data_IF_859786494240
#
_entry.id   IF_859786494240
#
_cell.length_a   1.000
_cell.length_b   1.000
_cell.length_c   1.000
_cell.angle_alpha   90.00
_cell.angle_beta   90.00
_cell.angle_gamma   90.00
#
_symmetry.space_group_name_H-M   'P 1'
#
loop_
_entity.id
_entity.type
_entity.pdbx_description
1 polymer ?
#
# COMPACT_ATOMS: atom_id res chain seq x y z
N UNK A 1 -7.08 8.38 -23.36
CA UNK A 1 -8.11 7.94 -22.66
C UNK A 1 -8.33 8.29 -21.67
N UNK A 2 -9.88 8.54 -20.79
CA UNK A 2 -10.12 8.84 -19.77
C UNK A 2 -10.88 7.85 -19.31
N UNK A 3 -11.00 7.41 -18.35
CA UNK A 3 -12.10 6.26 -17.98
C UNK A 3 -12.48 6.92 -16.74
N UNK A 4 -14.47 6.96 -16.42
CA UNK A 4 -14.85 7.30 -15.25
C UNK A 4 -14.36 6.10 -13.98
N UNK A 5 -14.61 6.13 -12.96
CA UNK A 5 -14.42 5.62 -12.05
C UNK A 5 -15.06 4.09 -11.75
N UNK A 6 -16.52 4.26 -12.24
CA UNK A 6 -17.84 3.59 -12.41
C UNK A 6 -17.41 2.31 -13.63
N UNK A 7 -16.76 3.11 -14.72
CA UNK A 7 -16.37 2.71 -16.17
C UNK A 7 -14.99 1.59 -15.58
N UNK A 8 -14.07 2.26 -14.88
CA UNK A 8 -13.44 1.55 -14.34
C UNK A 8 -13.39 0.34 -13.69
N UNK A 9 -14.41 0.07 -12.52
CA UNK A 9 -15.08 -0.79 -12.13
C UNK A 9 -15.76 -1.87 -12.91
N UNK A 10 -16.03 -1.79 -14.20
CA UNK A 10 -16.72 -2.77 -15.12
C UNK A 10 -15.84 -3.36 -15.81
N UNK A 11 -14.37 -3.12 -16.29
CA UNK A 11 -13.49 -3.76 -17.19
C UNK A 11 -12.23 -4.03 -16.73
N UNK A 12 -11.66 -4.98 -17.09
CA UNK A 12 -10.41 -6.23 -16.60
C UNK A 12 -9.82 -5.47 -17.74
N UNK A 13 -9.73 -5.31 -18.52
CA UNK A 13 -8.65 -5.06 -19.41
C UNK A 13 -8.50 -3.77 -20.26
N UNK A 14 -7.63 -2.67 -20.44
CA UNK A 14 -7.29 -1.83 -21.19
C UNK A 14 -6.42 -1.96 -22.06
N UNK A 15 -6.69 -2.16 -23.67
CA UNK A 15 -6.04 -1.85 -24.44
C UNK A 15 -5.58 -0.51 -25.38
N UNK A 16 -4.66 -0.48 -25.76
CA UNK A 16 -3.66 0.54 -26.09
C UNK A 16 -3.40 0.07 -27.75
N UNK A 17 -3.48 0.67 -28.94
CA UNK A 17 -2.65 0.48 -30.24
C UNK A 17 -2.13 1.89 -30.35
N UNK A 18 -1.16 1.59 -31.09
CA UNK A 18 -0.53 2.84 -31.68
C UNK A 18 0.20 2.70 -33.40
N UNK A 19 -0.18 3.02 -34.44
CA UNK A 19 0.24 3.45 -35.30
C UNK A 19 0.91 4.41 -36.20
N UNK A 20 2.01 4.17 -36.70
CA UNK A 20 2.69 5.01 -37.71
C UNK A 20 2.98 4.45 -39.11
N UNK A 21 3.42 5.46 -40.02
CA UNK A 21 3.15 5.22 -41.50
C UNK A 21 4.60 4.04 -41.84
N UNK A 22 4.36 3.41 -42.53
CA UNK A 22 5.36 2.36 -42.63
C UNK A 22 5.55 1.02 -41.32
N UNK A 23 5.06 1.32 -40.58
CA UNK A 23 5.20 0.34 -39.32
C UNK A 23 3.89 -0.50 -38.78
N UNK A 24 4.20 -1.99 -38.37
CA UNK A 24 3.04 -2.73 -37.84
C UNK A 24 2.75 -2.03 -36.72
N UNK A 25 1.56 -2.33 -36.91
CA UNK A 25 0.20 -1.96 -35.36
C UNK A 25 1.09 -2.65 -34.25
N UNK A 26 1.62 -1.28 -33.24
CA UNK A 26 1.22 -2.10 -31.70
C UNK A 26 0.67 -2.12 -31.25
N UNK A 27 0.30 -2.61 -30.60
CA UNK A 27 -0.98 -3.13 -29.71
C UNK A 27 -0.40 -3.46 -27.93
N UNK A 28 -0.57 -2.93 -26.41
CA UNK A 28 -0.45 -3.12 -25.62
C UNK A 28 -1.51 -3.38 -24.98
N UNK A 29 -1.76 -4.35 -23.80
CA UNK A 29 -2.89 -4.43 -23.27
C UNK A 29 -2.55 -4.20 -21.77
N UNK A 30 -3.34 -3.61 -20.63
CA UNK A 30 -3.43 -3.50 -19.02
C UNK A 30 -4.41 -4.48 -18.95
N UNK A 31 -3.93 -5.62 -18.21
CA UNK A 31 -5.21 -6.51 -17.43
C UNK A 31 -4.82 -6.04 -15.78
N UNK A 32 -6.05 -5.45 -15.69
CA UNK A 32 -6.13 -5.29 -13.89
C UNK A 32 -6.96 -6.05 -12.81
N UNK A 33 -6.59 -7.01 -12.28
CA UNK A 33 -6.79 -7.76 -11.66
C UNK A 33 -7.99 -7.54 -10.27
N UNK A 34 -8.74 -7.62 -10.02
CA UNK A 34 -10.19 -7.32 -9.34
C UNK A 34 -10.01 -8.05 -8.18
N UNK A 35 -9.56 -9.40 -8.19
CA UNK A 35 -9.46 -10.38 -6.76
C UNK A 35 -10.75 -11.12 -6.75
N UNK A 36 -11.09 -11.73 -6.10
CA UNK A 36 -12.40 -12.92 -5.92
C UNK A 36 -13.43 -12.08 -5.00
N UNK A 37 -13.17 -11.06 -4.55
CA UNK A 37 -13.75 -10.33 -3.51
C UNK A 37 -13.62 -10.45 -1.83
N UNK A 38 -12.78 -11.48 -1.87
CA UNK A 38 -11.88 -11.46 -0.35
C UNK A 38 -11.26 -9.78 -0.07
N UNK A 39 -11.22 -9.66 1.21
CA UNK A 39 -10.58 -8.49 2.01
C UNK A 39 -9.70 -8.72 2.19
N UNK A 40 -8.49 -7.63 1.89
CA UNK A 40 -7.60 -8.09 1.78
C UNK A 40 -6.28 -8.31 3.29
N UNK A 41 -5.81 -8.82 3.78
CA UNK A 41 -5.21 -8.52 5.48
C UNK A 41 -4.31 -7.06 5.45
N UNK A 42 -4.20 -6.27 6.02
CA UNK A 42 -3.05 -5.54 5.80
C UNK A 42 -2.81 -5.33 7.15
N UNK A 43 -1.19 -4.90 7.29
CA UNK A 43 -0.36 -5.16 8.10
C UNK A 43 0.72 -4.39 8.13
N UNK A 44 0.97 -3.10 9.21
CA UNK A 44 2.51 -2.58 9.19
C UNK A 44 3.36 -3.20 10.05
N UNK A 45 4.66 -3.28 9.67
CA UNK A 45 6.02 -3.53 10.60
C UNK A 45 6.67 -2.59 10.22
N UNK A 46 7.62 -2.29 11.53
CA UNK A 46 8.71 -1.29 11.71
C UNK A 46 9.79 -2.22 11.97
N UNK A 47 10.66 -1.34 11.49
CA UNK A 47 12.18 -2.04 11.41
C UNK A 47 13.20 -2.18 12.80
N UNK A 48 13.14 -3.29 13.23
CA UNK A 48 14.43 -2.99 14.32
C UNK A 48 14.65 -1.75 14.83
N UNK A 49 14.61 -0.89 16.00
CA UNK A 49 14.94 0.34 16.79
C UNK A 49 16.65 0.54 16.60
N UNK A 50 17.44 -0.32 16.09
CA UNK A 50 19.10 -0.62 15.71
C UNK A 50 19.44 -0.23 14.66
N UNK A 51 18.34 -0.10 13.58
CA UNK A 51 18.72 -0.16 11.92
C UNK A 51 18.30 1.67 12.02
N UNK A 52 17.43 2.05 13.13
CA UNK A 52 16.94 3.50 12.70
C UNK A 52 18.23 4.42 12.88
N UNK A 53 18.90 4.42 11.91
CA UNK A 53 20.43 5.47 12.43
C UNK A 53 19.72 6.83 12.24
N UNK A 54 19.09 7.06 10.50
CA UNK A 54 18.82 8.61 10.22
C UNK A 54 17.36 8.69 9.79
N UNK A 55 16.43 7.59 9.58
CA UNK A 55 15.47 7.48 9.10
C UNK A 55 14.42 6.50 9.73
N UNK A 56 13.41 6.05 9.97
CA UNK A 56 12.29 5.20 10.27
C UNK A 56 12.13 4.56 9.45
N UNK A 57 11.78 3.39 8.95
CA UNK A 57 11.30 2.62 7.93
C UNK A 57 10.21 1.68 8.06
N UNK A 58 8.84 1.81 7.71
CA UNK A 58 8.03 1.17 7.62
C UNK A 58 7.23 0.61 7.14
N UNK A 59 6.84 -0.83 6.34
CA UNK A 59 6.77 -1.68 5.73
C UNK A 59 5.20 -2.42 5.87
N UNK A 60 4.10 -1.69 4.96
CA UNK A 60 2.65 -2.09 5.23
C UNK A 60 2.62 -3.48 3.97
N UNK A 61 2.39 -4.32 4.45
CA UNK A 61 1.98 -6.25 3.66
C UNK A 61 0.73 -6.07 4.12
N UNK A 62 0.17 -6.07 2.52
CA UNK A 62 -0.97 -6.57 2.14
C UNK A 62 -0.84 -8.37 1.38
N UNK A 63 -1.74 -9.16 2.48
CA UNK A 63 -1.84 -10.14 2.06
C UNK A 63 -3.21 -10.97 1.56
N UNK A 64 -3.41 -11.42 0.07
CA UNK A 64 -4.72 -12.10 -0.08
C UNK A 64 -4.45 -13.34 -0.69
N UNK A 65 -5.64 -14.30 -0.88
CA UNK A 65 -5.09 -15.68 -1.19
C UNK A 65 -5.03 -15.67 -2.59
N UNK A 66 -5.96 -14.98 -3.57
CA UNK A 66 -6.06 -14.60 -5.15
C UNK A 66 -5.67 -13.28 -5.22
N UNK A 67 -5.13 -12.93 -6.66
CA UNK A 67 -4.09 -11.95 -7.11
C UNK A 67 -4.78 -10.76 -6.91
N UNK A 68 -4.30 -9.62 -6.67
CA UNK A 68 -5.43 -8.25 -6.78
C UNK A 68 -4.45 -7.57 -7.03
N UNK A 69 -4.86 -6.07 -7.76
CA UNK A 69 -3.91 -5.03 -7.73
C UNK A 69 -4.42 -3.72 -6.62
N UNK A 70 -4.02 -3.59 -5.90
CA UNK A 70 -4.15 -2.49 -4.59
C UNK A 70 -3.08 -0.83 -5.39
N UNK A 71 -3.95 -0.25 -4.59
CA UNK A 71 -3.40 1.42 -4.51
C UNK A 71 -3.43 1.48 -3.07
N UNK A 72 -1.68 1.46 -2.68
CA UNK A 72 -1.43 1.87 -1.29
C UNK A 72 -0.74 3.08 -0.85
N UNK A 73 -1.53 3.81 -0.16
CA UNK A 73 -0.91 5.40 0.70
C UNK A 73 -0.50 5.15 1.79
N UNK A 74 0.21 5.79 2.42
CA UNK A 74 0.62 6.51 3.88
C UNK A 74 -0.66 7.71 4.23
N UNK A 75 -0.52 7.58 5.45
CA UNK A 75 -0.59 8.64 6.29
C UNK A 75 -0.47 9.20 7.58
N UNK A 76 0.04 10.28 7.45
CA UNK A 76 0.57 11.02 8.95
C UNK A 76 -0.43 11.34 10.01
N UNK A 77 -0.73 11.01 11.47
CA UNK A 77 -1.75 11.56 12.39
C UNK A 77 -1.20 12.35 13.01
N UNK A 78 -1.45 13.59 13.05
CA UNK A 78 -1.23 14.35 13.70
C UNK A 78 -0.68 16.11 13.11
N UNK A 79 -0.97 16.38 11.96
CA UNK A 79 -1.09 17.63 11.22
C UNK A 79 -3.03 17.34 10.39
N UNK A 80 -3.38 18.66 10.39
CA UNK A 80 -4.76 18.89 9.89
C UNK A 80 -5.02 18.16 8.63
N UNK A 81 -6.45 17.84 8.07
CA UNK A 81 -5.93 16.21 7.76
C UNK A 81 -5.40 15.98 6.55
N UNK A 82 -5.15 14.55 6.89
CA UNK A 82 -5.12 13.91 5.53
C UNK A 82 -4.79 14.05 4.63
N UNK A 83 -2.93 14.27 4.21
CA UNK A 83 -2.41 13.66 2.97
C UNK A 83 -1.84 12.90 2.89
N UNK A 84 -2.36 11.79 1.84
CA UNK A 84 -2.00 10.31 1.70
C UNK A 84 -0.26 10.99 0.55
N UNK A 85 0.29 10.08 1.32
CA UNK A 85 2.01 9.97 0.54
C UNK A 85 2.16 8.67 0.22
N UNK A 86 2.30 8.89 -1.35
CA UNK A 86 2.77 7.27 -1.64
C UNK A 86 4.36 6.65 -0.79
N UNK A 87 3.61 5.85 -1.07
CA UNK A 87 5.58 4.43 -0.72
C UNK A 87 5.83 4.34 -1.94
N UNK A 88 7.36 3.48 -1.33
CA UNK A 88 7.92 2.28 -2.40
C UNK A 88 6.56 0.83 -2.58
N UNK A 89 6.00 1.20 -3.73
CA UNK A 89 5.37 -0.15 -4.07
C UNK A 89 5.53 -1.48 -4.93
N UNK A 90 6.25 -2.69 -3.89
CA UNK A 90 6.46 -3.46 -5.14
C UNK A 90 5.64 -4.40 -5.54
N UNK A 91 5.83 -5.15 -6.57
CA UNK A 91 4.98 -6.27 -7.27
C UNK A 91 4.37 -6.91 -6.67
N UNK A 92 2.98 -7.55 -6.60
CA UNK A 92 2.65 -8.72 -5.92
C UNK A 92 3.28 -10.28 -6.30
N UNK A 93 4.16 -10.75 -5.25
CA UNK A 93 4.54 -11.75 -4.87
C UNK A 93 3.58 -13.02 -4.79
N UNK A 94 4.06 -14.10 -5.59
CA UNK A 94 3.24 -15.36 -4.92
C UNK A 94 4.31 -16.00 -3.61
N UNK A 95 3.60 -16.20 -2.49
CA UNK A 95 3.88 -16.43 -1.27
C UNK A 95 2.88 -17.76 -0.91
N UNK A 96 3.43 -18.65 0.49
CA UNK A 96 2.92 -19.54 0.65
C UNK A 96 1.10 -20.13 0.99
N UNK A 97 0.73 -18.39 1.27
CA UNK A 97 -0.47 -18.13 1.79
C UNK A 97 -1.34 -17.57 0.43
N UNK A 98 -0.73 -17.48 -0.66
CA UNK A 98 -1.25 -16.48 -1.55
C UNK A 98 -0.57 -16.19 -2.06
N UNK A 99 -0.80 -14.43 -2.39
CA UNK A 99 -0.16 -13.08 -2.90
C UNK A 99 -0.20 -12.18 -1.84
N UNK A 100 0.83 -11.51 -1.95
CA UNK A 100 1.41 -10.43 -0.98
C UNK A 100 1.92 -9.18 -2.08
N UNK A 101 1.67 -8.27 -1.27
CA UNK A 101 2.24 -6.91 -1.77
C UNK A 101 2.93 -6.21 -0.35
N UNK A 102 3.94 -5.99 -0.83
CA UNK A 102 4.95 -4.50 -0.06
C UNK A 102 5.08 -3.34 -0.34
N UNK A 103 4.33 -2.40 0.77
CA UNK A 103 4.67 -0.94 0.47
C UNK A 103 5.62 -0.55 1.33
N UNK A 104 6.44 0.15 1.03
CA UNK A 104 7.97 0.66 1.98
C UNK A 104 7.66 2.08 2.37
N UNK A 105 7.38 2.38 3.22
CA UNK A 105 7.67 4.07 3.88
C UNK A 105 8.30 4.52 4.67
N UNK A 106 9.45 5.93 4.48
CA UNK A 106 10.23 6.25 5.37
C UNK A 106 9.76 7.78 5.76
N UNK A 107 10.24 7.72 7.18
CA UNK A 107 9.80 8.82 7.37
C UNK A 107 11.32 9.48 8.84
N UNK A 108 11.06 10.80 9.11
CA UNK A 108 12.05 11.15 10.00
C UNK A 108 12.40 10.42 11.50
N UNK A 109 12.99 10.76 11.96
CA UNK A 109 13.45 10.17 13.42
C UNK A 109 12.89 11.47 14.59
N UNK A 110 12.54 12.84 14.18
CA UNK A 110 11.68 13.50 14.84
C UNK A 110 10.21 13.40 14.86
N UNK A 111 9.69 12.82 13.82
CA UNK A 111 8.49 12.72 13.81
C UNK A 111 8.18 11.56 14.70
N UNK A 112 8.68 9.98 14.32
CA UNK A 112 8.67 9.00 14.76
C UNK A 112 9.02 9.08 16.43
N UNK A 113 9.92 10.06 17.20
CA UNK A 113 10.13 10.46 18.73
C UNK A 113 9.24 11.48 18.78
N UNK A 114 8.38 11.99 18.18
CA UNK A 114 7.07 12.69 18.46
C UNK A 114 5.91 12.08 18.51
N UNK A 115 6.46 10.73 18.43
CA UNK A 115 5.12 9.86 18.10
C UNK A 115 3.89 10.15 17.44
N UNK A 116 4.27 10.51 16.41
CA UNK A 116 3.79 10.87 15.04
C UNK A 116 2.96 9.45 14.96
N UNK A 117 1.98 9.08 14.21
CA UNK A 117 0.69 7.91 14.41
C UNK A 117 1.12 7.95 12.73
N UNK A 118 1.38 6.25 12.49
CA UNK A 118 1.27 6.29 11.09
C UNK A 118 0.79 5.06 10.61
N UNK A 119 -0.22 5.45 9.22
CA UNK A 119 -1.11 4.39 8.88
C UNK A 119 -0.97 4.02 7.19
N UNK A 120 -1.04 3.04 6.95
CA UNK A 120 -1.21 1.88 5.67
C UNK A 120 -2.74 1.66 5.19
N UNK A 121 -2.68 2.53 3.97
CA UNK A 121 -4.43 2.80 3.28
C UNK A 121 -4.14 1.86 2.36
N UNK A 122 -4.92 0.95 1.99
CA UNK A 122 -5.13 -0.06 0.80
C UNK A 122 -6.46 0.00 0.08
N UNK A 123 -6.35 0.60 -1.05
CA UNK A 123 -8.08 0.95 -1.79
C UNK A 123 -7.68 -0.61 -2.97
N UNK A 124 -8.52 -1.67 -2.79
CA UNK A 124 -9.44 -2.55 -3.38
C UNK A 124 -9.26 -1.88 -4.95
N UNK A 125 -8.90 -2.43 -5.82
CA UNK A 125 -9.52 -1.90 -7.34
C UNK A 125 -11.25 -2.26 -7.50
N UNK A 126 -11.60 -2.53 -6.87
CA UNK A 126 -13.17 -3.13 -7.04
C UNK A 126 -13.88 -1.88 -6.73
N UNK A 127 -12.95 -0.63 -5.89
CA UNK A 127 -13.85 0.87 -5.77
C UNK A 127 -14.68 0.36 -4.31
N UNK A 128 -13.70 -0.63 -3.61
CA UNK A 128 -13.91 -0.64 -1.76
C UNK A 128 -13.56 0.50 -1.46
N UNK A 129 -14.45 1.07 -0.11
CA UNK A 129 -13.45 1.64 1.36
C UNK A 129 -11.96 1.26 0.94
N UNK A 130 -11.29 2.04 1.44
CA UNK A 130 -9.70 1.66 1.69
C UNK A 130 -10.03 1.08 2.89
N UNK A 131 -8.94 -0.16 2.67
CA UNK A 131 -8.67 -0.58 4.07
C UNK A 131 -7.82 0.12 5.44
N UNK A 132 -7.47 0.03 6.28
CA UNK A 132 -6.50 1.04 6.88
C UNK A 132 -6.12 0.24 7.47
N UNK A 133 -4.94 0.03 7.99
CA UNK A 133 -3.85 -0.49 9.04
C UNK A 133 -4.09 -0.22 10.62
N UNK A 134 -3.63 -0.87 11.15
CA UNK A 134 -3.56 -0.13 12.88
C UNK A 134 -2.38 0.49 12.60
N UNK A 135 -2.46 1.76 12.81
CA UNK A 135 -2.18 2.95 13.74
C UNK A 135 -0.40 1.97 14.01
N UNK A 136 0.70 2.70 14.03
CA UNK A 136 2.02 2.46 14.27
C UNK A 136 2.45 3.79 14.60
N UNK A 137 3.10 3.85 16.00
CA UNK A 137 4.36 4.88 16.55
C UNK A 137 5.17 4.50 17.52
N UNK A 138 6.40 5.10 17.88
CA UNK A 138 7.26 4.57 18.78
C UNK A 138 6.00 4.22 19.70
N UNK A 139 5.56 5.08 20.60
CA UNK A 139 4.63 4.67 22.14
C UNK A 139 4.26 3.46 22.11
N UNK A 140 3.80 2.48 20.69
CA UNK A 140 3.42 1.28 20.47
C UNK A 140 4.78 0.35 20.38
N UNK A 141 6.08 0.62 20.35
CA UNK A 141 7.09 0.08 19.88
C UNK A 141 7.84 -0.55 21.12
N UNK A 142 7.56 -0.20 22.32
CA UNK A 142 7.96 -0.47 23.91
C UNK A 142 6.52 -1.36 24.21
N UNK A 143 6.91 -2.66 24.94
CA UNK A 143 6.30 -3.21 25.08
C UNK A 143 6.40 -3.01 26.78
N UNK A 144 5.67 -2.20 27.27
CA UNK A 144 5.83 -1.26 28.91
C UNK A 144 6.59 -2.56 29.51
N UNK A 145 7.64 -2.27 30.14
CA UNK A 145 8.34 -3.01 31.14
C UNK A 145 6.82 -2.57 32.25
N UNK A 146 6.00 -3.30 32.66
CA UNK A 146 5.30 -3.03 33.75
C UNK A 146 6.00 -3.27 34.98
N UNK A 147 7.01 -2.01 35.52
CA UNK A 147 7.41 -2.20 36.77
C UNK A 147 6.96 -2.51 37.52
N UNK A 148 6.50 -3.93 38.04
CA UNK A 148 5.67 -4.49 39.30
C UNK A 148 5.97 -3.16 40.81
N UNK A 149 5.04 -2.37 40.79
CA UNK A 149 5.30 -1.77 42.00
C UNK A 149 3.92 -3.11 43.37
#
# INVERSE_FOLDING_TARGET
MTLTLTEWYKVNNVGCSATKADMTLASQDLTFRKGDGSEPKVTVHILPDEDIIDEVTLVCLVSNPEQQDYYIAWSEHGTNPSSYTDGINFPPMNTQQGYSVASIYTTTKDKWNNFTMFSCHVWPGRGEKPIQSRDVSKAMSNPIECEKE
#
